data_IF_047966363696
#
_entry.id   IF_047966363696
#
_cell.length_a   1.000
_cell.length_b   1.000
_cell.length_c   1.000
_cell.angle_alpha   90.00
_cell.angle_beta   90.00
_cell.angle_gamma   90.00
#
_symmetry.space_group_name_H-M   'P 1'
#
loop_
_entity.id
_entity.type
_entity.pdbx_description
1 polymer ?
#
# COMPACT_ATOMS: atom_id res chain seq x y z
N UNK A 1 9.39 -4.45 -24.60
CA UNK A 1 8.10 -4.77 -23.84
C UNK A 1 6.85 -3.60 -24.76
N UNK A 2 6.20 -4.26 -24.66
CA UNK A 2 4.48 -3.90 -25.35
C UNK A 2 4.46 -2.77 -24.37
N UNK A 3 3.69 -1.81 -24.86
CA UNK A 3 2.46 -0.63 -24.36
C UNK A 3 2.23 -1.15 -22.70
N UNK A 4 0.89 -1.92 -22.84
CA UNK A 4 0.69 -2.74 -22.31
C UNK A 4 1.16 -3.75 -21.17
N UNK A 5 2.49 -4.10 -21.59
CA UNK A 5 3.16 -4.76 -20.61
C UNK A 5 3.96 -3.96 -19.67
N UNK A 6 4.27 -2.80 -19.84
CA UNK A 6 4.94 -1.81 -19.24
C UNK A 6 3.87 -1.21 -18.16
N UNK A 7 2.68 -0.70 -18.63
CA UNK A 7 1.68 -0.59 -17.54
C UNK A 7 1.18 -1.61 -16.82
N UNK A 8 1.10 -2.82 -16.97
CA UNK A 8 0.92 -3.96 -16.58
C UNK A 8 1.86 -4.68 -15.03
N UNK A 9 3.26 -3.93 -15.64
CA UNK A 9 4.22 -4.11 -14.59
C UNK A 9 4.27 -3.48 -13.76
N UNK A 10 3.87 -1.96 -14.25
CA UNK A 10 3.79 -1.14 -12.95
C UNK A 10 1.91 -1.03 -12.19
N UNK A 11 1.23 -2.09 -12.40
CA UNK A 11 0.23 -2.01 -11.72
C UNK A 11 0.25 -3.49 -10.64
N UNK A 12 1.26 -4.01 -11.13
CA UNK A 12 2.05 -5.52 -10.53
C UNK A 12 3.04 -4.32 -9.29
N UNK A 13 3.32 -3.19 -9.68
CA UNK A 13 4.28 -2.89 -8.95
C UNK A 13 3.47 -2.33 -7.54
N UNK A 14 2.39 -1.74 -7.89
CA UNK A 14 1.17 -1.55 -7.06
C UNK A 14 1.08 -2.22 -6.68
N UNK A 15 0.29 -3.00 -6.83
CA UNK A 15 -0.42 -4.36 -6.29
C UNK A 15 0.67 -5.51 -5.13
N UNK A 16 2.20 -5.11 -5.17
CA UNK A 16 2.92 -6.28 -4.49
C UNK A 16 2.86 -4.93 -3.24
N UNK A 17 2.74 -3.60 -3.34
CA UNK A 17 2.88 -2.54 -2.53
C UNK A 17 1.76 -2.65 -1.58
N UNK A 18 1.13 -2.94 -2.67
CA UNK A 18 -0.78 -3.07 -1.51
C UNK A 18 -0.39 -3.98 -0.78
N UNK A 19 0.03 -5.15 -1.11
CA UNK A 19 -0.06 -6.66 0.03
C UNK A 19 1.20 -6.39 1.05
N UNK A 20 1.87 -5.98 1.03
CA UNK A 20 2.68 -5.16 2.06
C UNK A 20 2.43 -4.38 3.06
N UNK A 21 1.45 -3.52 2.55
CA UNK A 21 0.82 -2.38 3.38
C UNK A 21 -0.36 -3.23 4.12
N UNK A 22 -1.40 -3.66 3.41
CA UNK A 22 -2.14 -4.93 3.78
C UNK A 22 -1.59 -5.74 5.52
N UNK A 23 -0.36 -6.32 5.16
CA UNK A 23 0.42 -7.24 6.23
C UNK A 23 1.05 -6.43 6.74
N UNK A 24 1.22 -5.27 6.79
CA UNK A 24 1.97 -3.85 8.03
C UNK A 24 1.24 -3.31 8.85
N UNK A 25 -0.59 -3.44 8.01
CA UNK A 25 -1.26 -2.47 8.80
C UNK A 25 -2.00 -4.29 10.09
N UNK A 26 -2.13 -5.26 9.31
CA UNK A 26 -2.47 -6.54 10.70
C UNK A 26 -1.37 -6.59 11.25
N UNK A 27 0.00 -6.58 11.13
CA UNK A 27 0.51 -6.83 12.33
C UNK A 27 0.94 -5.62 13.16
N UNK A 28 0.59 -4.26 12.47
CA UNK A 28 0.75 -3.26 13.43
C UNK A 28 -0.82 -3.60 14.62
N UNK A 29 -2.25 -3.56 14.08
CA UNK A 29 -3.29 -3.78 14.75
C UNK A 29 -2.80 -4.54 15.85
N UNK A 30 -2.08 -5.83 15.68
CA UNK A 30 -2.13 -6.80 16.48
C UNK A 30 -1.39 -6.18 17.90
N UNK A 31 0.05 -5.43 17.40
CA UNK A 31 0.56 -5.38 18.53
C UNK A 31 0.04 -3.71 19.27
N UNK A 32 -0.24 -2.92 18.58
CA UNK A 32 -1.25 -1.80 19.89
C UNK A 32 -2.26 -2.30 20.54
N UNK A 33 -1.99 -1.59 21.25
CA UNK A 33 -3.40 -1.74 22.94
C UNK A 33 -4.40 -0.47 22.95
N UNK A 34 -3.93 0.54 22.31
CA UNK A 34 -5.27 1.74 21.96
C UNK A 34 -6.19 1.03 20.92
N UNK A 35 -7.36 1.04 21.54
CA UNK A 35 -8.71 0.32 20.46
C UNK A 35 -9.07 1.21 19.50
N UNK A 36 -8.95 2.66 19.83
CA UNK A 36 -8.89 3.86 18.09
C UNK A 36 -7.66 3.45 17.12
N UNK A 37 -6.81 3.39 17.80
CA UNK A 37 -5.89 3.01 16.28
C UNK A 37 -5.73 1.65 15.78
N UNK A 38 -5.55 0.61 16.81
CA UNK A 38 -6.24 -0.70 16.29
C UNK A 38 -6.92 -0.52 15.38
N UNK A 39 -8.15 -0.14 15.52
CA UNK A 39 -9.78 -0.40 14.35
C UNK A 39 -9.02 0.91 13.28
N UNK A 40 -8.51 1.71 13.54
CA UNK A 40 -8.19 2.65 12.30
C UNK A 40 -6.82 1.76 11.24
N UNK A 41 -6.22 0.72 11.98
CA UNK A 41 -5.03 -0.20 11.31
C UNK A 41 -6.01 -0.99 10.46
N UNK A 42 -6.96 -1.95 11.50
CA UNK A 42 -7.47 -3.04 11.06
C UNK A 42 -8.25 -2.25 9.65
N UNK A 43 -9.07 -1.24 9.71
CA UNK A 43 -9.81 -0.49 8.45
C UNK A 43 -8.78 -0.34 7.70
N UNK A 44 -7.82 -0.02 7.67
CA UNK A 44 -6.85 0.31 6.40
C UNK A 44 -6.07 -1.44 6.05
N UNK A 45 -5.84 -2.33 6.86
CA UNK A 45 -5.62 -3.52 6.38
C UNK A 45 -6.93 -4.24 5.41
N UNK A 46 -8.15 -3.89 5.82
CA UNK A 46 -9.10 -4.15 4.90
C UNK A 46 -9.31 -3.16 3.75
N UNK A 47 -9.03 -1.89 3.65
CA UNK A 47 -8.94 -1.37 2.28
C UNK A 47 -7.70 -1.91 1.63
N UNK A 48 -6.10 -2.02 1.91
CA UNK A 48 -5.89 -2.35 1.05
C UNK A 48 -6.17 -3.76 0.27
N UNK A 49 -6.16 -4.74 1.20
CA UNK A 49 -6.70 -5.62 0.47
C UNK A 49 -7.77 -5.72 -0.62
N UNK A 50 -9.36 -4.58 -0.40
CA UNK A 50 -9.67 -4.42 -1.42
C UNK A 50 -8.82 -3.60 -2.62
N UNK A 51 -8.33 -3.09 -2.17
CA UNK A 51 -7.21 -2.08 -3.37
C UNK A 51 -6.41 -3.45 -4.37
N UNK A 52 -6.09 -4.25 -3.36
CA UNK A 52 -5.31 -5.33 -4.35
C UNK A 52 -6.00 -6.47 -5.44
N UNK A 53 -7.76 -6.52 -4.83
CA UNK A 53 -8.67 -7.03 -5.89
C UNK A 53 -8.76 -5.97 -6.62
N UNK A 54 -8.63 -4.93 -6.82
CA UNK A 54 -9.14 -3.67 -8.07
C UNK A 54 -7.89 -4.02 -8.75
N UNK A 55 -6.37 -3.90 -8.42
CA UNK A 55 -5.74 -4.14 -8.72
C UNK A 55 -5.30 -5.23 -9.88
N UNK A 56 -5.77 -6.32 -9.28
CA UNK A 56 -5.22 -7.77 -9.94
C UNK A 56 -6.62 -8.02 -11.02
N UNK A 57 -7.74 -7.18 -10.91
CA UNK A 57 -8.53 -7.33 -12.05
C UNK A 57 -8.50 -6.51 -13.18
N UNK A 58 -7.96 -5.17 -13.03
CA UNK A 58 -7.37 -4.11 -13.80
C UNK A 58 -6.21 -4.82 -14.77
N UNK A 59 -4.87 -5.28 -13.99
CA UNK A 59 -4.06 -5.81 -14.76
C UNK A 59 -4.54 -6.93 -15.79
N UNK A 60 -5.40 -7.76 -15.46
CA UNK A 60 -5.76 -9.04 -15.91
C UNK A 60 -6.68 -8.30 -17.54
N UNK A 61 -7.17 -7.03 -17.28
CA UNK A 61 -7.92 -6.25 -18.98
C UNK A 61 -6.57 -5.85 -19.13
N UNK A 62 -5.67 -5.57 -19.07
CA UNK A 62 -4.10 -5.59 -20.03
C UNK A 62 -3.57 -6.83 -20.57
N UNK A 63 -3.90 -8.17 -20.61
CA UNK A 63 -3.48 -9.46 -20.84
C UNK A 63 -2.79 -9.93 -20.27
N UNK A 64 -2.36 -9.27 -19.24
CA UNK A 64 -0.89 -9.92 -17.98
C UNK A 64 -1.12 -10.70 -16.92
N UNK A 65 -1.06 -11.60 -16.57
CA UNK A 65 -1.09 -11.98 -15.11
C UNK A 65 -0.95 -11.59 -13.64
N UNK A 66 -1.43 -11.01 -12.83
CA UNK A 66 -1.33 -10.29 -11.45
C UNK A 66 -0.43 -11.28 -10.71
N UNK A 67 0.81 -11.02 -10.25
CA UNK A 67 1.77 -11.05 -8.74
C UNK A 67 1.00 -11.17 -7.98
N UNK A 68 1.11 -13.03 -7.66
CA UNK A 68 0.36 -13.61 -6.29
C UNK A 68 0.76 -13.33 -5.28
N UNK A 69 0.20 -12.86 -3.90
CA UNK A 69 0.97 -12.63 -3.04
C UNK A 69 2.02 -13.27 -2.48
N UNK A 70 2.28 -14.71 -2.52
CA UNK A 70 3.21 -15.55 -1.75
C UNK A 70 4.66 -15.54 -3.17
N UNK A 71 4.16 -14.43 -4.65
CA UNK A 71 5.66 -14.27 -5.09
C UNK A 71 6.18 -12.71 -4.97
N UNK A 72 5.99 -11.82 -4.07
CA UNK A 72 6.39 -10.90 -3.81
C UNK A 72 8.17 -11.27 -3.40
N UNK A 73 8.50 -10.89 -4.67
CA UNK A 73 10.03 -10.99 -4.59
C UNK A 73 10.88 -9.36 -4.81
N UNK A 74 10.98 -8.56 -3.52
CA UNK A 74 11.23 -7.43 -3.44
C UNK A 74 12.64 -7.24 -2.42
N UNK A 75 13.64 -6.99 -2.45
CA UNK A 75 13.95 -6.07 -1.45
C UNK A 75 13.73 -5.02 -0.74
N UNK A 76 12.04 -4.43 -0.85
CA UNK A 76 11.36 -3.82 -0.16
C UNK A 76 10.57 -4.50 1.09
N UNK A 77 10.17 -5.24 0.45
CA UNK A 77 9.04 -6.39 1.41
C UNK A 77 9.90 -6.82 2.58
N UNK A 78 11.14 -6.98 2.35
CA UNK A 78 12.08 -7.93 2.97
C UNK A 78 12.62 -7.03 3.86
N UNK A 79 12.97 -5.65 3.67
CA UNK A 79 13.28 -4.68 4.81
C UNK A 79 12.27 -4.40 5.80
N UNK A 80 10.77 -4.25 5.34
CA UNK A 80 9.68 -3.98 5.90
C UNK A 80 9.25 -4.67 7.07
N UNK A 81 9.51 -6.08 6.68
CA UNK A 81 9.16 -7.54 7.61
C UNK A 81 10.25 -7.33 8.45
N UNK A 82 11.47 -7.26 8.13
CA UNK A 82 12.56 -7.24 9.19
C UNK A 82 12.03 -6.07 10.25
N UNK A 83 11.87 -4.70 9.71
CA UNK A 83 11.50 -3.82 10.73
C UNK A 83 10.38 -4.27 11.67
N UNK A 84 9.41 -4.43 11.06
CA UNK A 84 8.26 -4.59 12.02
C UNK A 84 7.97 -6.44 13.01
N UNK A 85 9.34 -6.65 12.76
CA UNK A 85 9.59 -8.29 13.34
C UNK A 85 10.45 -7.74 14.58
N UNK A 86 11.13 -6.53 14.33
CA UNK A 86 12.32 -6.47 15.15
C UNK A 86 11.71 -5.37 16.36
N UNK A 87 10.19 -4.73 16.11
CA UNK A 87 9.70 -4.14 17.03
C UNK A 87 8.71 -4.79 18.15
N UNK A 88 8.82 -4.00 19.30
CA UNK A 88 8.48 -4.63 20.47
C UNK A 88 7.07 -4.08 20.85
N UNK A 89 5.96 -4.47 21.37
CA UNK A 89 4.57 -3.90 21.84
C UNK A 89 4.77 -2.36 22.62
N UNK A 90 5.73 -2.03 22.85
CA UNK A 90 6.18 -0.75 23.96
C UNK A 90 6.82 0.06 23.05
N UNK A 91 6.90 -0.16 22.03
CA UNK A 91 7.85 0.67 20.27
C UNK A 91 6.40 1.15 19.24
N UNK A 92 4.98 1.28 19.72
CA UNK A 92 4.25 1.65 19.17
C UNK A 92 4.29 2.95 17.93
N UNK A 93 4.89 3.78 18.60
CA UNK A 93 5.35 5.06 17.43
C UNK A 93 6.19 4.79 16.95
N UNK A 94 7.43 4.01 16.77
CA UNK A 94 7.91 3.51 15.40
C UNK A 94 7.51 2.46 14.66
N UNK A 95 6.38 2.16 15.03
CA UNK A 95 6.11 1.08 14.48
C UNK A 95 4.71 2.37 13.47
N UNK A 96 4.00 2.84 14.19
CA UNK A 96 3.31 4.11 13.30
C UNK A 96 4.24 4.96 12.17
N UNK A 97 5.65 5.28 12.78
CA UNK A 97 6.48 5.82 11.33
C UNK A 97 6.98 5.22 10.25
N UNK A 98 6.72 3.66 10.87
CA UNK A 98 6.70 3.35 9.96
C UNK A 98 6.22 2.76 8.79
N UNK A 99 4.74 2.71 9.14
CA UNK A 99 3.31 2.65 8.42
C UNK A 99 3.30 4.12 7.34
N UNK A 100 3.43 4.75 8.32
CA UNK A 100 3.50 6.19 7.61
C UNK A 100 4.80 5.91 6.11
N UNK A 101 5.89 5.65 6.67
CA UNK A 101 7.30 5.49 5.52
C UNK A 101 6.48 4.24 4.39
N UNK A 102 6.01 3.37 4.83
CA UNK A 102 5.05 2.63 3.95
C UNK A 102 4.31 3.10 2.69
N UNK A 103 3.66 3.64 3.58
CA UNK A 103 2.26 4.49 2.97
C UNK A 103 2.94 5.59 1.70
N UNK A 104 3.59 6.42 2.15
CA UNK A 104 4.42 7.47 1.33
C UNK A 104 4.71 7.01 0.15
N UNK A 105 5.92 5.79 0.19
CA UNK A 105 6.18 5.32 -0.34
C UNK A 105 5.37 4.69 -1.60
N UNK A 106 4.26 3.98 -1.40
CA UNK A 106 3.01 3.89 -1.91
C UNK A 106 2.70 4.69 -2.73
N UNK A 107 2.06 6.08 -1.97
CA UNK A 107 1.86 6.99 -2.82
C UNK A 107 2.45 7.91 -3.81
N UNK A 108 3.73 8.16 -3.36
CA UNK A 108 5.04 7.92 -4.49
C UNK A 108 4.79 7.19 -5.64
N UNK A 109 4.80 5.88 -5.68
CA UNK A 109 4.62 4.90 -6.96
C UNK A 109 2.86 5.03 -8.05
N UNK A 110 2.01 5.65 -6.73
CA UNK A 110 1.10 5.84 -7.13
C UNK A 110 0.68 7.20 -8.19
N UNK A 111 1.60 8.68 -8.06
CA UNK A 111 1.38 9.54 -7.81
C UNK A 111 2.49 9.38 -9.87
N UNK A 112 3.82 8.65 -9.32
CA UNK A 112 4.70 8.15 -10.23
C UNK A 112 4.05 7.71 -11.67
N UNK A 113 3.19 6.58 -11.64
CA UNK A 113 2.16 6.02 -12.53
C UNK A 113 1.36 7.31 -12.99
N UNK A 114 0.16 7.74 -12.59
CA UNK A 114 -0.40 8.15 -13.02
C UNK A 114 0.10 9.74 -13.71
N UNK A 115 1.29 10.25 -13.55
CA UNK A 115 1.65 11.36 -13.84
C UNK A 115 2.50 10.81 -14.96
N UNK A 116 3.34 10.12 -15.10
CA UNK A 116 4.36 9.65 -16.51
C UNK A 116 3.56 10.12 -17.71
N UNK A 117 4.33 10.78 -18.34
CA UNK A 117 3.97 11.43 -19.57
C UNK A 117 4.84 9.95 -20.63
N UNK A 118 5.27 8.97 -20.52
CA UNK A 118 5.59 7.89 -21.16
C UNK A 118 4.59 6.85 -21.58
N UNK A 119 3.26 7.23 -21.09
CA UNK A 119 2.34 6.37 -20.83
C UNK A 119 0.67 7.19 -20.87
N UNK A 120 -0.28 6.83 -21.68
CA UNK A 120 -1.68 7.30 -21.41
C UNK A 120 -2.38 5.96 -20.91
N UNK A 121 -3.01 6.31 -19.56
CA UNK A 121 -3.68 4.91 -19.02
C UNK A 121 -4.88 5.38 -19.85
N UNK A 122 -5.98 4.23 -19.72
CA UNK A 122 -7.38 4.43 -20.25
C UNK A 122 -8.20 5.10 -18.70
N UNK A 123 -9.28 5.96 -19.06
CA UNK A 123 -9.69 6.36 -18.07
C UNK A 123 -10.39 5.75 -16.76
N UNK A 124 -10.79 3.82 -17.30
CA UNK A 124 -11.41 3.23 -16.51
C UNK A 124 -10.01 2.97 -15.06
N UNK A 125 -9.04 2.79 -15.63
CA UNK A 125 -6.96 2.93 -15.01
C UNK A 125 -6.98 4.10 -13.96
N UNK A 126 -7.34 5.33 -14.72
CA UNK A 126 -6.79 6.70 -14.11
C UNK A 126 -7.65 6.87 -12.92
N UNK A 127 -8.94 6.56 -13.37
CA UNK A 127 -10.20 7.10 -12.28
C UNK A 127 -9.92 5.67 -10.54
N UNK A 128 -9.82 4.32 -11.38
CA UNK A 128 -9.59 3.60 -10.10
C UNK A 128 -7.80 4.07 -9.68
N UNK A 129 -6.72 4.19 -10.00
CA UNK A 129 -5.74 5.05 -9.33
C UNK A 129 -5.98 6.03 -8.65
N UNK A 130 -6.56 7.07 -9.38
CA UNK A 130 -6.84 7.92 -8.33
C UNK A 130 -7.59 8.04 -7.25
N UNK A 131 -8.55 7.34 -7.34
CA UNK A 131 -9.51 7.03 -5.68
C UNK A 131 -8.79 6.11 -5.09
N UNK A 132 -7.50 5.77 -5.37
CA UNK A 132 -7.01 4.66 -4.38
C UNK A 132 -5.82 5.65 -3.56
N UNK A 133 -4.86 6.39 -4.68
CA UNK A 133 -4.09 7.45 -4.31
C UNK A 133 -4.58 8.34 -3.26
N UNK A 134 -5.67 8.85 -3.68
CA UNK A 134 -6.30 9.91 -2.66
C UNK A 134 -7.20 9.11 -1.10
N UNK A 135 -7.54 8.53 -1.70
CA UNK A 135 -7.50 7.21 0.04
C UNK A 135 -6.56 7.01 0.45
N UNK A 136 -5.11 6.78 0.20
CA UNK A 136 -3.86 6.56 0.63
C UNK A 136 -3.41 8.08 1.08
N UNK A 137 -3.64 8.84 0.84
CA UNK A 137 -2.87 10.60 0.85
C UNK A 137 -4.02 10.74 2.19
N UNK A 138 -5.13 10.39 2.12
CA UNK A 138 -6.43 10.93 3.28
C UNK A 138 -6.07 9.76 4.64
N UNK A 139 -5.23 8.65 4.27
CA UNK A 139 -4.40 7.71 5.36
C UNK A 139 -3.54 7.99 5.64
N UNK A 140 -2.49 9.05 5.52
CA UNK A 140 -1.29 9.36 5.79
C UNK A 140 -1.69 10.70 6.66
N UNK A 141 -2.41 11.21 6.21
CA UNK A 141 -2.73 12.75 6.78
C UNK A 141 -3.52 12.02 8.49
N UNK A 142 -4.38 11.23 8.30
CA UNK A 142 -4.77 10.95 9.74
C UNK A 142 -4.13 10.03 10.57
N UNK A 143 -3.43 8.89 9.80
CA UNK A 143 -2.12 9.08 10.39
C UNK A 143 -1.55 9.60 11.42
N UNK A 144 -0.59 10.80 11.06
CA UNK A 144 -0.18 12.00 11.78
C UNK A 144 -1.09 12.86 12.63
N UNK A 145 -2.55 12.53 12.40
CA UNK A 145 -3.20 12.81 13.98
C UNK A 145 -3.23 11.82 15.01
N UNK A 146 -3.30 10.77 14.41
CA UNK A 146 -3.47 9.60 15.88
C UNK A 146 -1.76 10.00 16.39
N UNK A 147 -0.44 9.75 15.87
CA UNK A 147 0.58 9.88 16.34
C UNK A 147 0.82 11.19 17.27
N UNK A 148 0.40 12.33 17.15
CA UNK A 148 -0.24 13.35 17.39
C UNK A 148 -0.88 13.24 19.35
N UNK A 149 -1.50 12.09 19.34
CA UNK A 149 -2.22 11.79 20.44
C UNK A 149 -1.84 10.43 20.83
N UNK A 150 -1.16 9.89 20.59
CA UNK A 150 -0.07 8.80 21.04
C UNK A 150 1.32 9.20 21.74
N UNK A 151 1.77 10.28 20.99
CA UNK A 151 3.05 10.81 21.73
C UNK A 151 3.05 11.70 22.77
#
# INVERSE_FOLDING_TARGET
>A
MKYSEKISNKLNDLLILTYDAKRGYSLAAEKVENPAVKSFLEDKANQRFNFGQELKSEILTYGDLPEDSGSIKGDFHRAWMKFVSTVSSNETEKLLDEVERGEKKILSAYKDLLENKEWILPNSTRDLLSKQRDAIEKALETSRMYEEVVS
#
